data_IF_208661445564
#
_entry.id   IF_208661445564
#
_cell.length_a   1.000
_cell.length_b   1.000
_cell.length_c   1.000
_cell.angle_alpha   90.00
_cell.angle_beta   90.00
_cell.angle_gamma   90.00
#
_symmetry.space_group_name_H-M   'P 1'
#
loop_
_entity.id
_entity.type
_entity.pdbx_description
1 polymer ?
#
# COMPACT_ATOMS: atom_id res chain seq x y z
N UNK A 1 4.84 -20.04 -8.98
CA UNK A 1 4.44 -19.01 -8.96
C UNK A 1 3.43 -18.68 -7.57
N UNK A 2 4.05 -18.04 -6.74
CA UNK A 2 4.13 -17.62 -5.56
C UNK A 2 2.81 -16.68 -5.55
N UNK A 3 2.63 -16.07 -6.74
CA UNK A 3 1.49 -15.49 -6.62
C UNK A 3 1.44 -13.60 -6.04
N UNK A 4 2.46 -13.26 -6.15
CA UNK A 4 3.03 -12.06 -5.52
C UNK A 4 3.13 -10.57 -6.65
N UNK A 5 3.48 -9.88 -5.62
CA UNK A 5 3.68 -8.49 -6.15
C UNK A 5 5.28 -8.48 -5.19
N UNK A 6 5.93 -7.63 -6.29
CA UNK A 6 7.59 -7.01 -5.63
C UNK A 6 8.19 -5.95 -5.51
N UNK A 7 8.56 -4.81 -4.95
CA UNK A 7 9.12 -3.73 -5.51
C UNK A 7 10.49 -4.08 -4.64
N UNK A 8 11.21 -3.05 -5.81
CA UNK A 8 12.49 -2.67 -5.54
C UNK A 8 13.23 -1.48 -5.82
N UNK A 9 14.33 -1.08 -5.52
CA UNK A 9 14.89 -0.47 -5.38
C UNK A 9 16.10 -0.25 -6.78
N UNK A 10 16.20 0.45 -7.50
CA UNK A 10 17.31 0.10 -8.85
C UNK A 10 18.05 1.95 -8.80
N UNK A 11 19.17 1.15 -9.74
CA UNK A 11 19.77 2.69 -9.92
C UNK A 11 19.67 2.89 -11.31
N UNK A 12 18.69 2.20 -12.35
CA UNK A 12 18.16 2.86 -13.98
C UNK A 12 16.40 2.14 -13.78
N UNK A 13 16.10 2.50 -14.80
CA UNK A 13 14.85 2.59 -15.43
C UNK A 13 15.20 1.12 -16.67
N UNK A 14 14.62 0.23 -16.56
CA UNK A 14 15.21 -0.87 -17.00
C UNK A 14 14.37 -0.90 -18.68
N UNK A 15 15.19 -0.56 -19.60
CA UNK A 15 14.72 -0.40 -21.26
C UNK A 15 14.33 -1.81 -21.68
N UNK A 16 14.88 -2.69 -21.32
CA UNK A 16 14.86 -4.10 -21.79
C UNK A 16 15.42 -5.42 -20.63
N UNK A 17 14.82 -6.82 -20.67
CA UNK A 17 15.90 -7.27 -20.02
C UNK A 17 16.83 -7.49 -19.63
N UNK A 18 17.28 -7.42 -20.48
CA UNK A 18 19.08 -7.34 -20.20
C UNK A 18 19.70 -5.90 -20.10
N UNK A 19 18.84 -4.68 -19.97
CA UNK A 19 19.48 -3.88 -19.03
C UNK A 19 19.09 -3.79 -17.49
N UNK A 20 20.50 -4.56 -17.15
CA UNK A 20 20.27 -4.68 -15.97
C UNK A 20 20.71 -3.81 -14.96
N UNK A 21 20.07 -3.14 -14.09
CA UNK A 21 21.16 -1.88 -13.09
C UNK A 21 21.91 -2.61 -12.48
N UNK A 22 22.71 -1.65 -12.08
CA UNK A 22 24.27 -1.47 -11.29
C UNK A 22 24.10 -1.88 -9.59
N UNK A 23 22.66 -1.17 -9.48
CA UNK A 23 22.17 -1.69 -7.70
C UNK A 23 20.73 -2.59 -8.06
N UNK A 24 20.26 -2.95 -7.14
CA UNK A 24 18.84 -3.67 -7.01
C UNK A 24 18.65 -4.17 -5.82
N UNK A 25 18.05 -3.58 -4.75
CA UNK A 25 17.80 -3.65 -3.58
C UNK A 25 16.13 -4.35 -3.53
N UNK A 26 16.34 -5.23 -2.88
CA UNK A 26 14.44 -5.51 -2.57
C UNK A 26 13.94 -4.73 -1.30
N UNK A 27 12.60 -4.60 -1.74
CA UNK A 27 12.09 -3.70 -0.70
C UNK A 27 11.28 -4.17 -0.09
N UNK A 28 9.99 -4.81 -0.73
CA UNK A 28 8.98 -5.54 -0.25
C UNK A 28 8.45 -6.38 -0.86
N UNK A 29 7.23 -7.62 -0.68
CA UNK A 29 6.56 -8.27 -1.78
C UNK A 29 5.12 -8.59 -1.23
N UNK A 30 4.15 -9.17 -1.77
CA UNK A 30 2.81 -8.93 -0.94
C UNK A 30 1.55 -9.71 -1.72
N UNK A 31 1.67 -10.97 -1.07
CA UNK A 31 0.80 -12.18 -1.71
C UNK A 31 -0.67 -11.59 -2.13
N UNK A 32 -1.16 -11.87 -3.50
CA UNK A 32 -2.73 -11.53 -3.98
C UNK A 32 -2.97 -10.08 -4.05
N UNK A 33 -1.99 -9.02 -3.90
CA UNK A 33 -2.19 -8.03 -4.27
C UNK A 33 -1.40 -7.20 -4.45
N UNK A 34 -1.66 -5.56 -4.98
CA UNK A 34 -0.20 -4.67 -4.62
C UNK A 34 -1.07 -3.65 -3.98
N UNK A 35 -0.31 -3.65 -2.75
CA UNK A 35 -0.67 -2.34 -0.98
C UNK A 35 -0.75 -0.83 -1.69
N UNK A 36 -1.61 0.20 -1.23
CA UNK A 36 -1.69 1.04 -1.23
C UNK A 36 -0.18 1.94 -0.79
N UNK A 37 0.60 1.55 -0.14
CA UNK A 37 1.85 2.18 0.00
C UNK A 37 2.81 1.72 -1.16
N UNK A 38 2.54 0.52 -1.88
CA UNK A 38 3.18 -0.06 -3.10
C UNK A 38 2.90 1.72 -4.38
N UNK A 39 1.72 1.42 -3.97
CA UNK A 39 0.82 2.31 -5.18
C UNK A 39 1.24 3.68 -5.25
N UNK A 40 1.44 4.30 -4.28
CA UNK A 40 1.60 5.66 -3.08
C UNK A 40 3.16 6.06 -3.84
N UNK A 41 4.11 5.12 -3.40
CA UNK A 41 5.70 5.17 -3.81
C UNK A 41 5.80 5.44 -5.54
N UNK A 42 5.04 4.12 -5.78
CA UNK A 42 5.19 4.37 -7.59
C UNK A 42 4.51 5.81 -8.23
N UNK A 43 3.48 6.46 -7.39
CA UNK A 43 3.18 7.11 -8.24
C UNK A 43 4.18 8.67 -8.56
N UNK A 44 5.15 8.82 -8.26
CA UNK A 44 5.94 9.77 -8.03
C UNK A 44 6.38 10.38 -9.98
N UNK A 45 6.43 9.35 -11.06
CA UNK A 45 6.57 9.43 -11.91
C UNK A 45 6.35 8.26 -12.51
N UNK A 46 5.35 7.50 -12.67
CA UNK A 46 5.55 5.78 -13.19
C UNK A 46 5.28 5.37 -14.13
N UNK A 47 6.13 4.62 -14.80
CA UNK A 47 5.95 5.09 -16.29
C UNK A 47 6.30 2.98 -16.44
N UNK A 48 5.90 2.49 -17.63
CA UNK A 48 5.93 1.05 -18.03
C UNK A 48 7.50 0.85 -18.65
N UNK A 49 7.79 -0.36 -18.24
CA UNK A 49 9.33 -0.53 -18.47
C UNK A 49 9.32 -2.05 -18.27
N UNK A 50 10.35 -2.59 -19.26
CA UNK A 50 10.45 -3.89 -18.85
C UNK A 50 10.95 -4.76 -17.78
N UNK A 51 10.04 -5.89 -17.90
CA UNK A 51 10.42 -6.70 -16.59
C UNK A 51 11.73 -7.60 -16.38
N UNK A 52 12.39 -7.47 -14.88
CA UNK A 52 13.17 -7.82 -14.82
C UNK A 52 13.61 -9.64 -14.29
N UNK A 53 12.78 -10.05 -14.15
CA UNK A 53 12.12 -11.31 -13.86
C UNK A 53 11.99 -12.34 -15.08
N UNK A 54 11.84 -12.04 -15.98
CA UNK A 54 11.91 -12.72 -17.31
C UNK A 54 12.11 -11.98 -18.38
N UNK A 55 12.49 -12.71 -19.29
CA UNK A 55 12.74 -12.09 -21.00
C UNK A 55 11.62 -12.98 -21.83
N UNK A 56 10.48 -13.40 -20.95
CA UNK A 56 9.77 -14.42 -21.92
C UNK A 56 8.38 -15.29 -20.63
N UNK A 57 7.73 -16.01 -21.36
CA UNK A 57 7.02 -16.82 -21.16
C UNK A 57 7.62 -18.04 -20.92
N UNK A 58 7.87 -18.93 -20.11
CA UNK A 58 8.33 -20.82 -20.39
C UNK A 58 8.18 -21.22 -21.79
N UNK A 59 7.05 -21.37 -22.17
CA UNK A 59 6.57 -22.00 -23.72
C UNK A 59 6.93 -20.78 -24.65
N UNK A 60 7.49 -19.58 -24.52
CA UNK A 60 7.55 -19.14 -25.93
C UNK A 60 8.67 -19.68 -26.39
N UNK A 61 8.89 -19.94 -27.66
CA UNK A 61 9.67 -20.25 -28.88
C UNK A 61 10.77 -19.15 -28.67
N UNK A 62 12.39 -19.31 -28.76
CA UNK A 62 13.35 -18.83 -28.24
C UNK A 62 13.17 -17.33 -29.40
N UNK A 63 13.05 -17.31 -30.58
CA UNK A 63 12.62 -15.84 -31.59
C UNK A 63 11.81 -15.33 -31.50
N UNK A 64 10.29 -15.77 -30.34
CA UNK A 64 9.26 -15.21 -30.16
C UNK A 64 8.40 -15.28 -29.20
N UNK A 65 9.40 -14.67 -28.30
CA UNK A 65 9.32 -14.02 -26.60
C UNK A 65 8.31 -13.37 -26.45
N UNK A 66 7.71 -13.69 -25.21
CA UNK A 66 6.17 -12.47 -25.04
C UNK A 66 6.98 -11.20 -24.16
N UNK A 67 6.92 -10.29 -24.66
CA UNK A 67 7.16 -8.83 -23.81
C UNK A 67 6.83 -9.30 -22.55
N UNK A 68 7.49 -8.85 -21.53
CA UNK A 68 6.68 -8.76 -19.92
C UNK A 68 7.26 -7.65 -19.67
N UNK A 69 6.12 -7.26 -19.00
CA UNK A 69 6.66 -5.88 -18.34
C UNK A 69 6.45 -5.37 -17.06
N UNK A 70 7.14 -4.56 -16.24
CA UNK A 70 6.69 -4.07 -14.76
C UNK A 70 6.28 -2.22 -14.95
N UNK A 71 6.22 -1.67 -14.05
CA UNK A 71 6.16 -0.45 -13.79
C UNK A 71 7.22 0.39 -13.15
N UNK A 72 7.75 1.06 -13.51
CA UNK A 72 9.13 1.99 -13.36
C UNK A 72 8.13 3.33 -12.71
N UNK A 73 9.83 4.21 -11.57
CA UNK A 73 8.93 5.21 -10.71
C UNK A 73 10.31 5.86 -10.00
N UNK A 74 10.37 7.34 -10.15
CA UNK A 74 11.57 7.84 -9.46
C UNK A 74 11.41 7.08 -8.02
N UNK A 75 12.21 7.43 -6.78
CA UNK A 75 12.03 6.90 -5.87
C UNK A 75 11.71 7.93 -4.96
N UNK A 76 12.88 9.03 -5.26
CA UNK A 76 12.42 10.54 -4.41
C UNK A 76 11.22 10.99 -4.35
N UNK A 77 10.36 11.58 -5.50
CA UNK A 77 8.75 11.51 -4.98
C UNK A 77 8.20 11.03 -4.62
N UNK A 78 8.24 9.98 -4.73
CA UNK A 78 7.23 8.67 -4.16
C UNK A 78 7.33 9.02 -2.42
N UNK A 79 8.71 8.54 -2.08
CA UNK A 79 8.44 8.61 -0.87
C UNK A 79 8.73 9.90 -0.53
N UNK A 80 8.34 11.18 -0.82
CA UNK A 80 8.07 12.42 -0.53
C UNK A 80 6.36 12.15 -0.06
N UNK A 81 5.40 11.74 -0.80
CA UNK A 81 4.50 11.30 -0.70
C UNK A 81 4.02 10.06 0.55
N UNK A 82 4.80 9.08 0.40
CA UNK A 82 4.70 8.51 2.17
C UNK A 82 4.95 9.02 2.72
N UNK A 83 5.96 10.00 3.19
CA UNK A 83 5.86 11.07 4.45
C UNK A 83 4.71 12.07 4.73
N UNK A 84 4.45 12.44 3.21
CA UNK A 84 3.42 13.42 3.46
C UNK A 84 1.97 12.57 4.17
N UNK A 85 1.97 11.56 3.65
CA UNK A 85 0.58 10.05 3.89
C UNK A 85 0.59 9.91 5.29
N UNK A 86 1.82 9.97 6.02
CA UNK A 86 2.42 9.59 7.09
C UNK A 86 1.95 10.82 8.62
N UNK A 87 2.48 12.12 7.98
CA UNK A 87 1.83 13.05 8.61
C UNK A 87 0.71 13.40 9.03
N UNK A 88 -0.33 13.22 7.52
CA UNK A 88 -1.16 13.38 7.78
C UNK A 88 -2.08 11.97 8.54
N UNK A 89 -1.98 11.13 8.64
CA UNK A 89 -2.18 9.95 9.64
C UNK A 89 -1.78 10.44 11.16
N UNK A 90 -0.53 10.86 11.31
CA UNK A 90 -0.25 10.97 12.58
C UNK A 90 -1.02 12.29 12.78
N UNK A 91 -1.44 13.30 11.93
CA UNK A 91 -2.61 14.23 13.15
C UNK A 91 -3.78 13.77 12.81
N UNK A 92 -4.36 13.08 12.36
CA UNK A 92 -5.37 12.20 12.35
C UNK A 92 -5.93 11.32 13.63
N UNK A 93 -4.83 10.51 13.77
CA UNK A 93 -5.01 9.52 14.95
C UNK A 93 -4.16 9.44 16.15
N UNK A 94 -4.04 10.96 16.32
CA UNK A 94 -3.33 11.57 17.32
C UNK A 94 -4.35 11.90 18.71
N UNK A 95 -4.06 11.25 19.33
CA UNK A 95 -4.73 11.53 20.76
C UNK A 95 -4.78 13.13 21.40
N UNK A 96 -6.64 13.65 20.97
CA UNK A 96 -6.71 15.04 21.00
C UNK A 96 -6.76 15.66 19.54
N UNK A 97 -7.05 15.01 18.15
CA UNK A 97 -6.93 15.83 17.08
C UNK A 97 -8.56 16.40 16.68
N UNK A 98 -9.37 17.26 16.94
CA UNK A 98 -10.48 17.90 16.06
C UNK A 98 -11.80 17.17 17.17
N UNK A 99 -11.79 17.63 17.82
CA UNK A 99 -13.20 17.36 18.28
C UNK A 99 -14.02 18.68 17.65
N UNK A 100 -15.21 18.24 16.92
CA UNK A 100 -15.76 19.20 16.11
C UNK A 100 -17.10 19.79 17.14
N UNK A 101 -16.84 20.90 17.27
CA UNK A 101 -18.23 21.33 18.41
C UNK A 101 -19.37 20.48 17.83
N UNK A 102 -19.96 20.41 18.68
CA UNK A 102 -21.54 19.54 18.49
C UNK A 102 -22.47 20.65 18.22
N UNK A 103 -23.15 20.78 17.65
CA UNK A 103 -24.13 21.93 17.45
C UNK A 103 -25.07 21.85 18.91
N UNK A 104 -25.15 22.95 19.86
CA UNK A 104 -25.66 22.71 21.25
C UNK A 104 -26.90 22.26 20.88
N UNK A 105 -27.47 21.01 21.59
CA UNK A 105 -28.60 20.55 21.47
C UNK A 105 -29.16 21.02 23.05
N UNK A 106 -30.47 21.85 22.79
CA UNK A 106 -31.29 22.62 23.91
C UNK A 106 -31.68 21.47 24.25
N UNK A 107 -31.46 21.53 25.89
CA UNK A 107 -32.09 20.34 26.73
C UNK A 107 -33.19 20.79 27.16
N UNK A 108 -34.56 20.51 27.13
CA UNK A 108 -35.41 21.03 27.75
C UNK A 108 -36.20 19.76 28.22
N UNK A 109 -36.31 19.57 29.49
CA UNK A 109 -37.52 18.99 30.44
C UNK A 109 -37.45 17.71 30.33
N UNK A 110 -37.81 16.94 31.28
CA UNK A 110 -37.98 16.64 33.20
C UNK A 110 -37.72 15.25 33.37
N UNK A 111 -37.02 15.59 34.78
CA UNK A 111 -37.49 13.75 35.13
C UNK A 111 -39.01 13.50 35.56
N UNK A 112 -39.50 12.11 35.72
CA UNK A 112 -40.20 11.68 36.63
C UNK A 112 -39.70 10.71 37.49
N UNK A 113 -40.03 10.81 38.71
CA UNK A 113 -39.61 9.68 40.08
C UNK A 113 -39.34 8.71 39.81
N UNK A 114 -38.44 7.92 40.02
CA UNK A 114 -38.50 6.85 40.48
C UNK A 114 -39.22 5.27 40.89
N UNK A 115 -40.03 4.58 40.52
CA UNK A 115 -41.09 3.74 41.22
C UNK A 115 -40.05 2.47 42.03
N UNK A 116 -40.51 2.34 43.39
CA UNK A 116 -39.76 1.47 43.61
C UNK A 116 -39.73 -0.19 43.04
N UNK A 117 -40.38 -0.63 42.20
CA UNK A 117 -40.11 -1.54 41.15
C UNK A 117 -39.24 -1.43 40.30
N UNK A 118 -38.44 -0.78 40.27
CA UNK A 118 -37.07 -0.55 39.40
C UNK A 118 -35.98 -1.25 40.30
N UNK A 119 -36.00 -0.84 41.42
CA UNK A 119 -34.85 -1.06 41.91
C UNK A 119 -34.60 -2.86 42.68
N UNK A 120 -35.52 -3.35 42.40
CA UNK A 120 -35.49 -5.18 42.38
C UNK A 120 -35.14 -5.43 40.86
N UNK A 121 -35.05 -5.01 40.13
CA UNK A 121 -34.54 -5.53 38.87
C UNK A 121 -33.36 -5.39 38.48
N UNK A 122 -32.90 -4.76 39.50
CA UNK A 122 -31.28 -3.98 39.52
C UNK A 122 -29.91 -5.21 39.93
N UNK A 123 -31.10 -5.95 40.92
CA UNK A 123 -30.33 -7.10 41.37
C UNK A 123 -29.67 -8.38 41.03
N UNK A 124 -30.34 -8.53 39.58
CA UNK A 124 -30.06 -9.47 38.65
C UNK A 124 -29.68 -9.01 37.03
N UNK A 125 -29.28 -8.22 37.13
CA UNK A 125 -28.35 -7.68 35.68
C UNK A 125 -26.82 -7.81 36.01
N UNK A 126 -26.02 -8.33 34.84
CA UNK A 126 -25.21 -8.70 34.96
C UNK A 126 -24.44 -7.07 34.72
N UNK A 127 -23.68 -6.88 35.57
CA UNK A 127 -22.60 -6.07 35.38
C UNK A 127 -22.04 -5.48 34.17
N UNK A 128 -22.85 -4.30 33.34
CA UNK A 128 -22.54 -3.71 32.06
C UNK A 128 -21.07 -3.29 32.43
N UNK A 129 -19.91 -3.48 31.90
CA UNK A 129 -18.70 -3.55 31.91
C UNK A 129 -18.52 -2.12 31.59
N UNK A 130 -18.13 -0.81 32.54
CA UNK A 130 -17.72 0.52 31.92
C UNK A 130 -16.87 -0.04 30.91
N UNK A 131 -16.96 0.37 29.49
CA UNK A 131 -16.18 0.50 28.99
C UNK A 131 -15.14 1.93 28.89
N UNK A 132 -14.50 2.01 29.65
CA UNK A 132 -13.34 3.20 29.37
C UNK A 132 -13.04 3.17 28.05
N UNK A 133 -14.09 3.67 27.18
CA UNK A 133 -13.54 4.12 25.99
C UNK A 133 -12.35 5.19 25.56
N UNK A 134 -11.41 5.34 26.39
CA UNK A 134 -10.44 6.31 26.15
C UNK A 134 -9.77 5.57 25.08
N UNK A 135 -10.21 6.06 23.62
CA UNK A 135 -9.49 5.69 22.13
C UNK A 135 -8.10 6.06 22.35
N UNK A 136 -7.29 5.00 22.54
CA UNK A 136 -6.01 5.04 22.73
C UNK A 136 -5.47 5.66 21.24
N UNK A 137 -4.54 6.22 21.06
CA UNK A 137 -4.12 5.86 19.14
C UNK A 137 -3.38 4.91 18.65
N UNK A 138 -3.55 4.52 17.77
CA UNK A 138 -2.48 2.92 16.79
C UNK A 138 -1.63 3.23 16.98
N UNK A 139 -0.84 2.58 18.47
CA UNK A 139 0.23 3.06 18.24
C UNK A 139 1.14 2.19 17.12
N UNK A 140 0.61 0.73 16.92
CA UNK A 140 1.29 0.04 16.03
C UNK A 140 1.20 0.72 14.62
N UNK A 141 0.44 1.27 14.32
CA UNK A 141 0.18 1.78 12.98
C UNK A 141 1.55 3.19 12.84
N UNK A 142 1.23 3.92 14.02
CA UNK A 142 2.40 5.04 14.01
C UNK A 142 3.92 4.49 13.87
N UNK A 143 3.66 3.79 14.57
CA UNK A 143 5.06 3.04 14.47
C UNK A 143 5.87 2.39 13.22
N UNK A 144 4.80 1.82 12.47
CA UNK A 144 4.87 1.12 10.89
C UNK A 144 5.45 2.12 10.04
N UNK A 145 4.70 3.37 10.09
CA UNK A 145 4.82 4.61 9.56
C UNK A 145 6.38 4.58 9.69
N UNK A 146 7.09 5.19 10.65
CA UNK A 146 8.42 5.76 11.25
C UNK A 146 9.25 4.72 10.69
N UNK A 147 8.99 3.08 10.66
CA UNK A 147 9.44 2.38 10.71
C UNK A 147 9.84 1.78 8.79
N UNK A 148 8.71 2.29 8.35
CA UNK A 148 8.50 2.40 6.65
C UNK A 148 9.77 3.21 6.42
N UNK A 149 9.18 4.69 6.79
CA UNK A 149 10.28 6.03 6.24
C UNK A 149 11.52 5.71 6.58
N UNK A 150 12.00 4.84 8.02
CA UNK A 150 13.26 4.96 7.86
C UNK A 150 14.26 3.90 6.91
N UNK A 151 13.32 2.23 7.07
CA UNK A 151 13.36 1.49 5.86
C UNK A 151 13.37 2.21 4.38
N UNK A 152 12.86 3.11 3.99
CA UNK A 152 12.77 3.64 2.63
C UNK A 152 13.89 4.10 2.66
N UNK A 153 13.97 5.55 3.21
CA UNK A 153 15.52 6.02 3.40
C UNK A 153 16.24 5.25 3.24
N UNK A 154 17.09 4.52 3.82
CA UNK A 154 18.06 3.78 4.34
C UNK A 154 18.50 2.59 2.86
N UNK A 155 17.22 2.20 2.09
CA UNK A 155 17.51 1.32 0.89
C UNK A 155 17.11 1.94 -0.34
N UNK A 156 16.89 3.64 -0.76
CA UNK A 156 16.95 4.27 -1.96
C UNK A 156 18.04 4.32 -3.10
N UNK A 157 17.45 3.97 -3.93
CA UNK A 157 18.08 4.36 -4.81
C UNK A 157 17.15 5.47 -5.74
N UNK A 158 17.86 5.49 -7.03
CA UNK A 158 16.97 6.92 -8.45
C UNK A 158 15.97 6.37 -9.07
N UNK A 159 15.39 4.71 -9.42
CA UNK A 159 14.66 4.14 -9.13
C UNK A 159 13.64 3.36 -8.43
N UNK A 160 12.71 3.28 -8.65
CA UNK A 160 11.63 1.73 -8.12
C UNK A 160 11.47 1.04 -9.67
N UNK A 161 11.07 -0.26 -8.87
CA UNK A 161 10.41 -1.32 -9.81
C UNK A 161 9.58 -1.77 -9.52
N UNK A 162 7.81 -1.91 -9.33
CA UNK A 162 6.74 -2.73 -9.12
C UNK A 162 6.78 -3.89 -10.28
N UNK A 163 7.10 -5.25 -9.47
CA UNK A 163 6.84 -6.30 -10.41
C UNK A 163 5.00 -6.92 -10.05
N UNK A 164 4.68 -7.14 -11.31
CA UNK A 164 3.48 -7.58 -11.05
C UNK A 164 3.07 -8.44 -11.65
N UNK A 165 4.26 -9.24 -12.50
CA UNK A 165 3.69 -10.47 -13.76
C UNK A 165 2.91 -11.76 -12.76
N UNK A 166 3.36 -12.04 -11.95
CA UNK A 166 2.62 -13.25 -11.33
C UNK A 166 0.77 -12.73 -11.11
N UNK A 167 0.64 -11.96 -10.80
CA UNK A 167 -0.65 -11.52 -10.58
C UNK A 167 -1.64 -11.07 -11.68
N UNK A 168 -0.44 -10.73 -13.16
CA UNK A 168 -1.30 -10.56 -14.21
C UNK A 168 -1.51 -11.50 -15.01
N UNK A 169 -0.16 -12.86 -14.56
CA UNK A 169 -0.40 -14.14 -15.40
C UNK A 169 -1.76 -15.03 -14.40
N UNK A 170 -2.28 -14.43 -13.82
CA UNK A 170 -3.81 -15.39 -12.70
C UNK A 170 -5.17 -14.69 -13.40
N UNK A 171 -4.72 -13.16 -13.65
CA UNK A 171 -6.08 -12.28 -14.50
C UNK A 171 -5.52 -12.56 -15.78
N UNK A 172 -4.94 -12.53 -16.33
CA UNK A 172 -4.82 -12.75 -18.01
C UNK A 172 -5.51 -13.33 -18.84
N UNK A 173 -6.13 -13.29 -19.63
CA UNK A 173 -6.38 -14.81 -20.73
C UNK A 173 -6.00 -14.93 -21.56
N UNK A 174 -4.87 -14.15 -21.88
CA UNK A 174 -3.72 -14.43 -22.93
C UNK A 174 -2.64 -13.04 -23.00
N UNK A 175 -1.52 -14.08 -23.80
CA UNK A 175 -0.14 -12.83 -23.92
C UNK A 175 -0.40 -11.42 -24.28
N UNK A 176 -1.74 -10.82 -24.80
CA UNK A 176 -1.92 -9.76 -25.22
C UNK A 176 -2.75 -9.13 -23.85
N UNK A 177 -2.84 -9.62 -23.17
CA UNK A 177 -3.97 -8.73 -21.94
C UNK A 177 -3.32 -8.64 -20.52
N UNK A 178 -1.59 -9.39 -20.53
CA UNK A 178 -0.72 -9.03 -19.66
C UNK A 178 -0.27 -7.56 -19.01
N UNK A 179 -0.01 -7.17 -20.96
CA UNK A 179 0.33 -5.34 -20.72
C UNK A 179 -0.98 -4.40 -20.20
N UNK A 180 -2.01 -5.08 -20.73
CA UNK A 180 -3.14 -4.21 -20.32
C UNK A 180 -3.12 -4.08 -18.60
N UNK A 181 -3.12 -5.34 -18.24
CA UNK A 181 -3.40 -5.30 -16.46
C UNK A 181 -1.96 -4.84 -15.83
N UNK A 182 -1.01 -4.29 -16.26
CA UNK A 182 0.12 -3.65 -16.02
C UNK A 182 -0.24 -2.26 -16.16
N UNK A 183 -0.77 -1.94 -17.12
CA UNK A 183 -1.01 -0.77 -17.56
C UNK A 183 -2.28 0.17 -16.45
N UNK A 184 -3.33 -0.80 -16.26
CA UNK A 184 -4.27 -1.03 -15.20
C UNK A 184 -3.60 -0.70 -13.84
N UNK A 185 -2.73 -1.22 -13.15
CA UNK A 185 -2.08 -0.73 -12.01
C UNK A 185 -1.47 -0.12 -12.36
N UNK A 186 -0.56 0.63 -13.24
CA UNK A 186 0.12 1.66 -13.79
C UNK A 186 -1.37 3.01 -13.38
N UNK A 187 -1.84 2.45 -14.22
CA UNK A 187 -3.00 4.01 -13.55
C UNK A 187 -3.41 3.90 -12.24
N UNK A 188 -3.89 2.61 -11.18
CA UNK A 188 -4.03 2.61 -9.76
C UNK A 188 -2.68 3.61 -8.86
N UNK A 189 -1.63 3.47 -9.37
CA UNK A 189 -0.61 4.14 -8.90
C UNK A 189 -0.33 5.63 -8.96
N UNK A 190 -0.78 5.77 -10.60
CA UNK A 190 -1.01 7.22 -10.65
C UNK A 190 -2.14 7.82 -9.67
N UNK A 191 -3.65 7.23 -9.23
CA UNK A 191 -4.60 8.07 -8.82
C UNK A 191 -4.40 7.78 -7.37
N UNK A 192 -3.22 7.05 -6.36
CA UNK A 192 -3.17 6.96 -5.64
C UNK A 192 -2.61 8.35 -4.99
N UNK A 193 -1.66 8.89 -6.23
CA UNK A 193 -0.50 9.96 -6.00
C UNK A 193 -1.43 11.44 -6.13
N UNK A 194 -2.84 11.02 -6.78
CA UNK A 194 -3.58 11.94 -7.36
C UNK A 194 -4.55 12.48 -6.19
N UNK A 195 -5.32 11.12 -5.66
CA UNK A 195 -6.09 11.08 -4.56
C UNK A 195 -5.00 11.59 -3.20
N UNK A 196 -4.16 11.41 -2.64
CA UNK A 196 -3.17 12.61 -2.25
C UNK A 196 -2.75 13.60 -2.29
N UNK A 197 -2.53 14.29 -3.61
CA UNK A 197 -2.77 15.46 -4.31
C UNK A 197 -3.50 16.41 -4.07
N UNK A 198 -4.63 15.47 -3.77
CA UNK A 198 -6.35 16.26 -4.00
C UNK A 198 -6.68 16.31 -2.34
N UNK A 199 -6.40 16.31 -1.08
CA UNK A 199 -6.07 16.43 0.19
C UNK A 199 -5.61 18.00 -0.01
N UNK A 200 -6.17 19.04 0.71
CA UNK A 200 -5.94 19.96 1.57
C UNK A 200 -4.10 20.20 2.19
N UNK A 201 -3.69 21.08 2.09
CA UNK A 201 -2.37 21.18 2.89
C UNK A 201 -2.62 21.30 4.09
N UNK A 202 -3.62 22.19 4.66
CA UNK A 202 -3.71 22.15 6.12
C UNK A 202 -3.62 20.37 6.59
N UNK A 203 -2.92 19.80 7.47
CA UNK A 203 -2.94 18.59 8.37
C UNK A 203 -4.41 18.11 8.71
N UNK A 204 -5.47 19.19 9.36
CA UNK A 204 -5.89 18.66 10.48
C UNK A 204 -7.19 18.48 9.50
N UNK A 205 -6.99 19.47 8.60
CA UNK A 205 -8.30 19.44 7.84
C UNK A 205 -8.32 17.81 6.60
N UNK A 206 -6.71 17.51 6.46
CA UNK A 206 -6.59 16.68 5.15
C UNK A 206 -6.91 15.37 5.82
N UNK A 207 -6.05 15.46 7.18
CA UNK A 207 -6.70 14.32 8.22
C UNK A 207 -8.36 13.86 8.17
N UNK A 208 -9.07 14.66 8.32
CA UNK A 208 -10.79 14.99 8.34
C UNK A 208 -11.33 14.21 6.76
N UNK A 209 -10.74 14.51 5.93
CA UNK A 209 -11.37 14.39 4.38
C UNK A 209 -10.81 13.07 4.31
N UNK A 210 -9.72 12.09 4.75
CA UNK A 210 -8.84 11.10 4.45
C UNK A 210 -9.64 10.02 5.39
N UNK A 211 -9.38 10.67 6.43
CA UNK A 211 -10.51 9.48 7.88
C UNK A 211 -12.13 9.03 6.73
N UNK A 212 -12.59 10.55 6.51
CA UNK A 212 -13.55 10.55 5.76
C UNK A 212 -14.12 9.39 4.46
N UNK A 213 -12.97 9.39 3.56
CA UNK A 213 -12.68 8.74 2.16
C UNK A 213 -12.36 7.45 2.37
N UNK A 214 -11.56 7.07 3.47
CA UNK A 214 -11.33 5.54 4.09
C UNK A 214 -12.81 5.12 4.21
N UNK A 215 -13.99 5.52 4.58
CA UNK A 215 -15.46 4.95 5.16
C UNK A 215 -16.04 4.89 4.51
N UNK A 216 -16.27 5.85 3.50
CA UNK A 216 -17.16 6.36 2.56
C UNK A 216 -16.95 6.51 0.95
N UNK A 217 -17.08 5.72 0.20
CA UNK A 217 -16.32 5.85 -1.38
C UNK A 217 -17.04 6.80 -1.81
N UNK A 218 -16.30 8.01 -1.80
CA UNK A 218 -16.20 9.21 -2.34
C UNK A 218 -16.23 9.49 -4.03
N UNK A 219 -16.29 10.81 -4.48
CA UNK A 219 -16.10 10.36 -6.24
C UNK A 219 -14.15 10.46 -5.90
N UNK A 220 -13.87 10.25 -7.44
CA UNK A 220 -12.09 10.21 -8.11
C UNK A 220 -11.58 11.86 -7.62
N UNK A 221 -10.58 11.84 -7.21
CA UNK A 221 -9.53 10.52 -6.74
C UNK A 221 -9.57 10.20 -5.32
N UNK A 222 -10.42 11.18 -4.97
CA UNK A 222 -10.43 10.40 -3.01
C UNK A 222 -10.92 9.06 -2.78
N UNK A 223 -11.76 8.15 -4.18
CA UNK A 223 -12.14 6.77 -4.19
C UNK A 223 -10.49 5.73 -3.39
N UNK A 224 -9.97 6.11 -3.99
CA UNK A 224 -8.58 5.33 -3.60
C UNK A 224 -8.27 5.04 -2.43
N UNK A 225 -8.83 5.97 -1.76
CA UNK A 225 -8.71 5.54 0.07
C UNK A 225 -9.71 4.74 0.82
N UNK A 226 -10.44 4.19 0.31
CA UNK A 226 -11.87 3.80 0.15
C UNK A 226 -11.42 2.59 0.86
N UNK A 227 -12.16 2.16 2.32
CA UNK A 227 -11.39 0.93 2.64
C UNK A 227 -9.99 1.06 3.47
N UNK A 228 -9.46 1.38 3.25
CA UNK A 228 -7.81 1.67 3.96
C UNK A 228 -8.43 1.79 5.54
N UNK A 229 -7.58 0.94 6.52
CA UNK A 229 -7.72 1.17 7.76
C UNK A 229 -6.20 1.71 8.04
N UNK A 230 -6.83 3.29 9.11
CA UNK A 230 -6.24 4.14 9.52
C UNK A 230 -5.84 3.48 11.22
N UNK A 231 -6.04 2.22 12.01
CA UNK A 231 -5.76 1.47 13.14
C UNK A 231 -4.92 0.62 12.98
N UNK A 232 -4.52 -0.07 14.42
CA UNK A 232 -3.11 -1.15 14.62
C UNK A 232 -3.69 -2.24 13.67
N UNK A 233 -4.99 -2.56 12.95
CA UNK A 233 -5.87 -3.69 11.91
C UNK A 233 -5.17 -3.24 10.18
N UNK A 234 -4.20 -2.03 10.26
CA UNK A 234 -4.01 -1.84 9.32
C UNK A 234 -4.08 -2.42 7.81
N UNK A 235 -3.24 -3.42 7.96
CA UNK A 235 -3.01 -4.57 7.35
C UNK A 235 -3.76 -6.01 7.07
N UNK A 236 -4.64 -5.75 7.99
CA UNK A 236 -5.93 -6.80 7.96
C UNK A 236 -5.44 -7.85 8.88
N UNK A 237 -6.44 -8.93 8.90
CA UNK A 237 -6.38 -10.27 9.52
C UNK A 237 -7.04 -11.11 8.53
N UNK A 238 -7.57 -12.14 8.69
CA UNK A 238 -7.74 -13.22 7.71
C UNK A 238 -9.46 -13.07 6.95
N UNK A 239 -10.22 -11.99 7.23
CA UNK A 239 -11.04 -11.49 6.31
C UNK A 239 -11.27 -10.20 5.70
N UNK A 240 -9.97 -9.67 6.28
CA UNK A 240 -10.16 -8.16 4.94
C UNK A 240 -10.15 -8.40 3.26
N UNK A 241 -10.69 -7.94 2.25
CA UNK A 241 -10.23 -7.82 1.43
C UNK A 241 -8.77 -7.43 1.05
N UNK A 242 -8.49 -7.86 0.04
CA UNK A 242 -7.11 -7.78 -0.81
C UNK A 242 -6.96 -6.56 -1.18
N UNK A 243 -7.96 -5.61 -1.76
CA UNK A 243 -8.13 -4.36 -1.91
C UNK A 243 -7.99 -3.05 -0.97
N UNK A 244 -8.06 -3.59 0.53
CA UNK A 244 -7.55 -2.74 1.46
C UNK A 244 -6.40 -3.08 2.64
N UNK A 245 -5.19 -2.90 1.84
CA UNK A 245 -4.12 -3.22 2.29
C UNK A 245 -3.36 -2.03 2.24
N UNK A 246 -2.69 -1.63 3.46
CA UNK A 246 -1.64 -0.40 3.46
C UNK A 246 -0.53 -0.88 3.09
N UNK A 247 0.18 -1.69 3.33
CA UNK A 247 1.09 -2.42 3.00
C UNK A 247 2.52 -2.14 3.43
N UNK A 248 2.48 -2.35 4.98
CA UNK A 248 3.60 -1.45 6.04
C UNK A 248 4.82 -2.48 6.26
N UNK A 249 4.48 -3.70 5.60
CA UNK A 249 5.99 -4.95 5.61
C UNK A 249 6.92 -4.78 4.67
N UNK A 250 8.19 -4.37 5.22
CA UNK A 250 9.29 -4.00 4.57
C UNK A 250 10.39 -5.56 4.94
N UNK A 251 11.12 -5.93 3.55
CA UNK A 251 12.57 -6.75 3.65
C UNK A 251 13.30 -6.48 2.41
N UNK A 252 14.23 -6.77 2.53
CA UNK A 252 15.31 -6.60 1.66
C UNK A 252 15.29 -8.02 0.96
N UNK A 253 14.64 -9.36 1.92
CA UNK A 253 14.89 -10.55 1.36
C UNK A 253 13.15 -10.69 0.68
N UNK A 254 13.36 -11.24 -0.73
CA UNK A 254 12.07 -11.42 -1.62
C UNK A 254 12.38 -13.06 -1.89
N UNK A 255 10.44 -13.54 -2.33
CA UNK A 255 10.89 -14.79 -2.89
C UNK A 255 11.41 -14.89 -4.01
N UNK A 256 11.26 -14.01 -4.76
CA UNK A 256 12.01 -13.43 -6.25
C UNK A 256 13.43 -12.78 -6.11
N UNK A 257 14.48 -12.88 -6.17
CA UNK A 257 15.81 -11.95 -6.30
C UNK A 257 16.01 -12.04 -7.48
N UNK A 258 16.66 -10.68 -8.16
CA UNK A 258 16.69 -10.13 -9.27
C UNK A 258 18.36 -10.23 -9.14
N UNK A 259 19.26 -10.33 -10.52
CA UNK A 259 20.47 -10.27 -10.76
C UNK A 259 20.71 -8.59 -10.78
N UNK A 260 21.84 -7.84 -10.55
CA UNK A 260 22.44 -6.62 -11.05
C UNK A 260 23.12 -7.26 -12.29
N UNK A 261 23.77 -6.41 -12.97
CA UNK A 261 24.48 -6.51 -14.22
C UNK A 261 25.64 -7.20 -13.80
N UNK A 262 26.57 -7.28 -13.08
CA UNK A 262 27.77 -7.84 -12.28
C UNK A 262 27.20 -9.62 -12.53
N UNK A 263 26.25 -9.50 -11.74
CA UNK A 263 25.63 -10.68 -11.87
C UNK A 263 25.02 -11.71 -12.99
N UNK A 264 24.25 -10.54 -13.92
CA UNK A 264 23.32 -11.50 -14.55
C UNK A 264 25.00 -11.42 -15.77
N UNK A 265 25.44 -10.71 -16.39
CA UNK A 265 26.67 -10.75 -16.57
C UNK A 265 27.66 -12.62 -16.88
N UNK A 266 27.76 -12.53 -15.50
CA UNK A 266 28.67 -13.71 -14.55
C UNK A 266 27.62 -14.95 -15.04
N UNK A 267 26.45 -14.99 -14.87
CA UNK A 267 25.48 -16.36 -15.18
C UNK A 267 25.90 -16.33 -16.75
N UNK A 268 25.49 -15.23 -17.19
CA UNK A 268 25.87 -15.53 -18.69
C UNK A 268 26.89 -16.26 -19.86
N UNK A 269 28.39 -16.02 -18.32
CA UNK A 269 29.69 -16.28 -18.79
C UNK A 269 29.93 -17.71 -18.48
N UNK A 270 28.87 -18.48 -17.60
CA UNK A 270 29.10 -19.76 -17.52
C UNK A 270 28.51 -20.84 -18.44
N UNK A 271 28.83 -21.72 -19.05
CA UNK A 271 28.45 -22.48 -20.14
C UNK A 271 27.93 -23.64 -19.45
N UNK A 272 26.64 -23.46 -20.09
CA UNK A 272 25.64 -25.00 -19.76
C UNK A 272 26.46 -25.61 -19.65
N UNK A 273 27.14 -26.14 -18.29
CA UNK A 273 27.61 -27.14 -17.84
C UNK A 273 26.26 -28.19 -17.61
N UNK A 274 26.13 -28.96 -19.04
CA UNK A 274 26.16 -30.37 -19.30
C UNK A 274 25.08 -30.98 -18.34
N UNK A 275 23.75 -30.82 -18.35
CA UNK A 275 22.69 -31.82 -17.93
C UNK A 275 22.48 -32.89 -19.32
#
# INVERSE_FOLDING_TARGET
MANRSYLYSLSNRPATYADRPETITGLSEWPYAVPFSYRLLMSGDPQLCASLISDGLDNDEPEQRTPLHAISSRFEPGLARIKRFADIVRTTVAPGGASAPAPAAQDVAQDPEPSLLEGLKRLFAPARAKTETGARAPSGLLAALDETIAFLEAHRNDYLLLETIELDLMAAADKAALKTQVERELARCRRAGEALDALPADPAEAGRQLLAATRERGAAPLDAFHGLRLDDGFDGGGNQRVDYILGLEWSEVLYFDLHNRAEFEAQRREPEAEA
#
